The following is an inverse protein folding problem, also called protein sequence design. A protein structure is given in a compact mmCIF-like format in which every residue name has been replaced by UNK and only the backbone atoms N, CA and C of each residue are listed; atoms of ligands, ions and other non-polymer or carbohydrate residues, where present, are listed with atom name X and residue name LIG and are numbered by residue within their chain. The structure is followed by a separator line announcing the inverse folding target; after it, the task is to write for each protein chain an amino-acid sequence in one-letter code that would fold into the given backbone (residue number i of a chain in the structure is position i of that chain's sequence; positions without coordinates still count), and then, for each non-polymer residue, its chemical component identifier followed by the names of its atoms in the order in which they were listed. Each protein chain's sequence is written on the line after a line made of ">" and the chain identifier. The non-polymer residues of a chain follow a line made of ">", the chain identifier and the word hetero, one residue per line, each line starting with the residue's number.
data_IF_673974947930
#
_entry.id   IF_673974947930
#
_cell.length_a   1.000
_cell.length_b   1.000
_cell.length_c   1.000
_cell.angle_alpha   90.00
_cell.angle_beta   90.00
_cell.angle_gamma   90.00
#
_symmetry.space_group_name_H-M   'P 1'
#
loop_
_entity.id
_entity.type
_entity.pdbx_description
1 polymer ?
#
# COMPACT_ATOMS: atom_id res chain seq x y z
N UNK A 1 0.04 -4.60 -15.34
CA UNK A 1 1.46 -4.59 -14.41
C UNK A 1 0.76 -4.72 -12.83
N UNK A 2 -0.70 -3.84 -12.80
CA UNK A 2 -1.38 -3.63 -11.77
C UNK A 2 -2.03 -5.02 -11.25
N UNK A 3 -1.93 -5.02 -9.65
CA UNK A 3 -0.59 -4.77 -9.24
C UNK A 3 0.26 -5.94 -8.67
N UNK A 4 0.39 -7.06 -10.00
CA UNK A 4 1.00 -8.06 -10.11
C UNK A 4 2.76 -7.75 -9.51
N UNK A 5 3.38 -6.38 -9.44
CA UNK A 5 4.59 -6.24 -9.70
C UNK A 5 4.52 -5.74 -7.88
N UNK A 6 4.02 -5.44 -6.84
CA UNK A 6 3.34 -5.57 -5.68
C UNK A 6 3.34 -6.96 -5.35
N UNK A 7 2.58 -8.02 -5.43
CA UNK A 7 2.77 -9.10 -5.08
C UNK A 7 3.58 -9.60 -5.83
N UNK A 8 4.58 -9.58 -6.52
CA UNK A 8 5.64 -10.23 -6.38
C UNK A 8 6.95 -10.00 -5.81
N UNK A 9 7.25 -8.76 -5.32
CA UNK A 9 8.05 -8.10 -3.96
C UNK A 9 7.83 -8.45 -3.03
N UNK A 10 6.43 -8.30 -2.59
CA UNK A 10 5.88 -9.17 -1.30
C UNK A 10 6.18 -10.44 -1.30
N UNK A 11 5.93 -11.52 -2.05
CA UNK A 11 5.92 -12.58 -2.03
C UNK A 11 7.43 -13.59 -1.99
N UNK A 12 8.39 -12.39 -2.80
CA UNK A 12 9.34 -12.54 -2.74
C UNK A 12 10.71 -12.51 -1.43
N UNK A 13 9.89 -11.06 -1.05
CA UNK A 13 10.45 -10.81 0.78
C UNK A 13 10.29 -11.88 1.58
N UNK A 14 8.45 -12.31 1.51
CA UNK A 14 7.95 -13.22 2.00
C UNK A 14 8.75 -14.50 2.43
N UNK A 15 8.84 -15.06 1.07
CA UNK A 15 10.33 -16.35 0.72
C UNK A 15 11.55 -16.07 1.88
N UNK A 16 12.06 -14.71 1.30
CA UNK A 16 13.67 -14.60 1.91
C UNK A 16 13.69 -13.86 3.37
N UNK A 17 12.71 -13.75 3.92
CA UNK A 17 12.44 -13.57 5.31
C UNK A 17 12.86 -14.55 6.23
N UNK A 18 13.56 -14.26 7.55
CA UNK A 18 13.91 -14.93 8.60
C UNK A 18 13.40 -14.53 9.79
N UNK A 19 12.00 -15.70 10.00
CA UNK A 19 10.97 -14.24 10.98
C UNK A 19 12.07 -14.46 12.30
N UNK A 20 11.72 -13.55 12.53
CA UNK A 20 12.39 -12.64 14.04
C UNK A 20 11.62 -11.73 14.83
N UNK A 21 10.76 -12.49 15.75
CA UNK A 21 10.22 -11.89 16.80
C UNK A 21 8.85 -11.26 16.38
N UNK A 22 8.59 -11.38 14.97
CA UNK A 22 7.76 -11.14 13.59
C UNK A 22 7.19 -12.12 13.24
N UNK A 23 5.53 -11.85 12.82
CA UNK A 23 5.20 -12.73 12.02
C UNK A 23 4.88 -11.93 10.43
N UNK A 24 5.76 -12.44 9.60
CA UNK A 24 5.48 -11.92 8.45
C UNK A 24 4.35 -12.34 7.58
N UNK A 25 3.47 -11.46 7.24
CA UNK A 25 2.17 -12.08 6.42
C UNK A 25 1.91 -10.83 5.30
N UNK A 26 1.57 -11.66 3.86
CA UNK A 26 1.19 -11.06 2.90
C UNK A 26 -0.60 -11.03 2.60
N UNK A 27 -0.97 -10.34 2.27
CA UNK A 27 -2.72 -10.64 1.77
C UNK A 27 -2.31 -9.54 0.39
N UNK A 28 -2.90 -10.53 -0.56
CA UNK A 28 -3.30 -10.05 -1.88
C UNK A 28 -5.07 -10.09 -1.99
N UNK A 29 -5.91 -8.61 -2.64
CA UNK A 29 -7.26 -8.58 -2.30
C UNK A 29 -7.63 -8.62 -3.38
N UNK A 30 -8.93 -8.78 -3.78
CA UNK A 30 -9.93 -8.76 -4.92
C UNK A 30 -10.73 -7.24 -5.26
N UNK A 31 -10.59 -7.24 -6.26
CA UNK A 31 -11.96 -5.90 -6.64
C UNK A 31 -11.28 -4.39 -5.69
N UNK A 32 -10.48 -4.29 -6.00
CA UNK A 32 -9.58 -3.34 -5.49
C UNK A 32 -9.75 -1.92 -6.55
N UNK A 33 -9.58 -2.22 -7.40
CA UNK A 33 -10.28 -1.06 -8.98
C UNK A 33 -11.91 -1.12 -8.84
N UNK A 34 -12.50 -1.48 -8.47
CA UNK A 34 -14.19 -1.69 -8.18
C UNK A 34 -14.30 -0.91 -6.79
N UNK A 35 -13.34 -0.36 -5.61
CA UNK A 35 -13.64 -0.21 -4.40
C UNK A 35 -13.38 -0.81 -3.13
N UNK A 36 -12.97 -2.37 -3.27
CA UNK A 36 -12.86 -3.36 -2.37
C UNK A 36 -13.63 -3.64 -1.53
N UNK A 37 -15.08 -3.38 -2.00
CA UNK A 37 -16.32 -3.61 -1.26
C UNK A 37 -16.77 -4.90 -1.25
N UNK A 38 -15.95 -6.14 -1.07
CA UNK A 38 -16.52 -7.58 -1.46
C UNK A 38 -16.09 -8.14 -0.10
N UNK A 39 -16.67 -9.50 -0.63
CA UNK A 39 -16.52 -10.57 0.58
C UNK A 39 -14.30 -10.75 0.20
N UNK A 40 -14.00 -10.89 -0.52
CA UNK A 40 -12.30 -11.16 -1.10
C UNK A 40 -11.93 -9.62 -0.83
N UNK A 41 -12.22 -8.86 -0.90
CA UNK A 41 -11.74 -7.05 -1.17
C UNK A 41 -11.37 -6.92 0.34
N UNK A 42 -10.39 -5.91 0.18
CA UNK A 42 -9.80 -5.54 1.52
C UNK A 42 -10.85 -4.97 2.31
N UNK A 43 -12.12 -4.71 1.68
CA UNK A 43 -13.27 -3.83 3.00
C UNK A 43 -14.24 -5.37 3.31
N UNK A 44 -13.84 -6.48 2.65
CA UNK A 44 -14.14 -7.71 3.69
C UNK A 44 -13.76 -7.80 4.93
N UNK A 45 -14.38 -9.20 5.60
CA UNK A 45 -13.97 -9.35 6.43
C UNK A 45 -12.61 -10.54 6.55
N UNK A 46 -12.35 -10.79 5.48
CA UNK A 46 -11.24 -12.11 5.18
C UNK A 46 -10.07 -11.98 5.92
N UNK A 47 -9.59 -10.71 6.01
CA UNK A 47 -8.02 -10.63 6.25
C UNK A 47 -8.47 -10.63 8.08
N UNK A 48 -9.33 -9.45 8.31
CA UNK A 48 -9.50 -10.00 9.80
C UNK A 48 -10.01 -10.81 10.42
N UNK A 49 -10.32 -11.96 9.84
CA UNK A 49 -10.98 -13.17 10.27
C UNK A 49 -9.69 -14.45 10.59
N UNK A 50 -9.15 -14.26 9.62
CA UNK A 50 -7.69 -15.16 9.20
C UNK A 50 -7.10 -14.69 10.52
N UNK A 51 -6.62 -13.43 10.25
CA UNK A 51 -5.17 -12.81 11.49
C UNK A 51 -6.31 -13.34 12.88
N UNK A 52 -7.37 -13.19 12.90
CA UNK A 52 -8.01 -13.55 14.26
C UNK A 52 -7.62 -14.72 14.73
N UNK A 53 -8.12 -15.51 13.95
CA UNK A 53 -7.63 -17.43 13.68
C UNK A 53 -6.02 -18.02 14.06
N UNK A 54 -5.62 -17.21 13.17
CA UNK A 54 -3.99 -17.20 13.16
C UNK A 54 -3.62 -16.91 15.07
N UNK A 55 -4.15 -15.45 15.68
CA UNK A 55 -3.82 -15.56 16.93
C UNK A 55 -4.31 -16.65 17.70
N UNK A 56 -5.57 -16.66 17.33
CA UNK A 56 -6.19 -17.58 18.67
C UNK A 56 -5.25 -19.52 18.25
N UNK A 57 -4.99 -19.47 16.92
CA UNK A 57 -4.37 -20.82 16.65
C UNK A 57 -3.05 -20.62 18.08
N UNK A 58 -2.30 -19.81 17.78
CA UNK A 58 -1.64 -19.00 18.84
C UNK A 58 -1.42 -19.19 20.44
N UNK A 59 -2.70 -19.41 20.72
CA UNK A 59 -3.50 -19.17 21.99
C UNK A 59 -3.19 -17.62 22.56
N UNK A 60 -3.74 -16.59 21.61
CA UNK A 60 -3.29 -15.20 21.82
C UNK A 60 -5.35 -15.02 22.52
N UNK A 61 -5.27 -14.53 23.79
CA UNK A 61 -6.66 -14.02 24.28
C UNK A 61 -7.02 -12.78 23.37
N UNK A 62 -8.15 -12.43 23.35
CA UNK A 62 -9.02 -11.04 23.06
C UNK A 62 -8.12 -9.09 23.70
N UNK A 63 -7.47 -9.50 24.31
CA UNK A 63 -6.52 -8.90 24.61
C UNK A 63 -5.70 -8.41 24.19
N UNK A 64 -4.73 -9.61 23.70
CA UNK A 64 -3.74 -10.10 23.31
C UNK A 64 -3.78 -9.63 21.59
N UNK A 65 -4.34 -10.22 21.21
CA UNK A 65 -4.48 -9.59 19.51
C UNK A 65 -4.99 -8.58 19.28
N UNK A 66 -5.50 -7.58 19.91
CA UNK A 66 -5.98 -6.39 19.92
C UNK A 66 -4.18 -5.25 20.27
N UNK A 67 -3.45 -5.66 21.15
CA UNK A 67 -2.40 -5.25 21.37
C UNK A 67 -1.53 -5.65 20.13
N UNK A 68 -1.12 -7.45 19.86
CA UNK A 68 -0.84 -7.44 18.32
C UNK A 68 -0.74 -6.50 17.53
N UNK A 69 -2.06 -6.65 17.30
CA UNK A 69 -2.65 -5.48 16.00
C UNK A 69 -1.92 -4.16 16.08
N UNK A 70 -2.11 -3.57 17.15
CA UNK A 70 -1.65 -2.58 17.90
C UNK A 70 -0.17 -1.93 17.20
N UNK A 71 0.22 -3.21 17.82
CA UNK A 71 1.71 -3.20 17.62
C UNK A 71 2.17 -3.56 16.12
N UNK A 72 1.46 -3.95 15.65
CA UNK A 72 2.07 -4.67 13.76
C UNK A 72 1.99 -3.19 12.70
N UNK A 73 2.92 -3.45 11.69
CA UNK A 73 2.62 -2.50 10.78
C UNK A 73 2.20 -3.30 9.38
N UNK A 74 1.50 -2.42 8.44
CA UNK A 74 0.71 -2.66 7.41
C UNK A 74 1.93 -2.12 6.06
N UNK A 75 2.21 -2.58 5.06
CA UNK A 75 2.67 -1.68 4.22
C UNK A 75 1.41 -2.12 2.70
N UNK A 76 1.12 -0.87 2.60
CA UNK A 76 -0.32 -1.25 1.59
C UNK A 76 1.04 -0.50 0.25
N UNK A 77 1.07 -1.75 -0.69
CA UNK A 77 1.64 -1.29 -1.35
C UNK A 77 0.82 -1.15 -3.31
N UNK A 78 0.93 -0.47 -3.89
CA UNK A 78 -0.06 -0.38 -5.15
C UNK A 78 1.01 0.43 -6.14
N UNK A 79 0.85 0.12 -7.31
CA UNK A 79 1.57 1.43 -8.14
C UNK A 79 0.81 2.61 -7.81
N UNK A 80 1.64 3.30 -8.60
CA UNK A 80 1.52 4.73 -8.29
C UNK A 80 1.59 5.70 -10.15
N UNK A 81 1.47 6.84 -10.40
CA UNK A 81 1.40 7.36 -10.87
C UNK A 81 3.11 8.19 -11.32
N UNK A 82 3.75 7.67 -12.16
CA UNK A 82 5.08 9.03 -12.47
C UNK A 82 4.59 9.86 -13.01
N UNK A 83 4.97 11.15 -13.31
CA UNK A 83 5.09 12.11 -13.89
C UNK A 83 4.57 12.11 -15.75
N UNK A 84 3.99 12.52 -16.20
CA UNK A 84 3.84 12.16 -17.11
C UNK A 84 3.80 13.15 -18.07
N UNK A 85 4.43 13.18 -19.22
CA UNK A 85 5.48 14.13 -20.20
C UNK A 85 3.81 14.72 -20.64
N UNK A 86 3.06 14.12 -21.30
CA UNK A 86 1.87 15.22 -21.65
C UNK A 86 0.70 15.46 -20.44
N UNK A 87 0.51 15.29 -19.76
CA UNK A 87 0.26 15.61 -18.27
C UNK A 87 0.75 16.00 -16.92
N UNK A 88 1.49 16.81 -16.95
CA UNK A 88 2.33 17.33 -15.68
C UNK A 88 1.78 17.68 -14.86
N UNK A 89 0.40 18.29 -14.88
CA UNK A 89 -0.43 19.22 -14.12
C UNK A 89 -1.21 18.55 -13.11
N UNK A 90 -1.29 16.77 -13.74
CA UNK A 90 -1.73 16.18 -12.69
C UNK A 90 -1.05 15.90 -11.26
N UNK A 91 -0.12 16.28 -11.35
CA UNK A 91 0.73 15.74 -9.90
C UNK A 91 0.84 17.43 -9.84
N UNK A 92 1.62 17.40 -7.81
CA UNK A 92 1.75 18.73 -7.72
C UNK A 92 3.02 19.09 -7.97
N UNK A 93 3.14 20.36 -7.82
CA UNK A 93 4.52 20.89 -9.07
C UNK A 93 5.52 20.93 -8.16
N UNK A 94 5.68 20.70 -7.07
CA UNK A 94 6.94 20.23 -6.07
C UNK A 94 7.30 18.94 -6.06
N UNK A 95 6.13 18.42 -6.37
CA UNK A 95 6.38 16.80 -6.53
C UNK A 95 6.30 15.90 -7.04
N UNK A 96 7.03 15.42 -8.57
CA UNK A 96 7.27 15.21 -9.44
C UNK A 96 7.44 13.51 -9.54
N UNK A 97 7.00 12.65 -9.31
CA UNK A 97 8.01 11.19 -8.85
C UNK A 97 7.98 11.04 -10.12
N UNK A 98 9.74 10.12 -10.72
CA UNK A 98 9.75 9.66 -12.09
C UNK A 98 9.49 8.11 -11.93
N UNK A 99 9.48 7.58 -12.81
CA UNK A 99 9.92 5.89 -13.17
C UNK A 99 10.95 5.54 -13.26
N UNK A 100 11.48 4.52 -12.47
CA UNK A 100 12.41 4.10 -12.48
C UNK A 100 13.27 4.35 -11.36
N UNK A 101 13.45 5.69 -10.69
CA UNK A 101 14.07 6.37 -9.54
C UNK A 101 13.59 5.97 -8.21
N UNK A 102 12.98 4.92 -8.21
CA UNK A 102 12.95 4.19 -6.37
C UNK A 102 11.29 4.49 -6.50
N UNK A 103 11.26 4.02 -5.13
CA UNK A 103 10.01 3.66 -4.73
C UNK A 103 9.01 5.05 -4.43
N UNK A 104 7.82 5.25 -4.18
CA UNK A 104 6.74 5.93 -4.37
C UNK A 104 6.21 5.87 -2.54
N UNK A 105 6.43 6.97 -2.02
CA UNK A 105 5.69 7.22 -0.76
C UNK A 105 4.43 8.21 -0.83
N UNK A 106 3.26 7.63 -0.99
CA UNK A 106 1.84 8.28 -0.87
C UNK A 106 1.62 8.83 0.56
N UNK A 107 1.32 10.12 -0.30
CA UNK A 107 0.34 11.33 1.47
C UNK A 107 -0.54 11.91 0.57
N UNK A 108 -1.56 12.08 1.51
CA UNK A 108 -2.56 12.91 1.17
C UNK A 108 -3.38 13.53 2.73
N UNK A 109 -3.59 14.25 2.88
CA UNK A 109 -3.94 15.32 4.05
C UNK A 109 -5.34 14.61 4.53
N UNK A 110 -6.69 14.24 3.06
CA UNK A 110 -7.16 13.78 3.51
C UNK A 110 -7.54 12.26 3.67
N UNK A 111 -6.45 11.75 4.10
CA UNK A 111 -6.54 10.18 4.35
C UNK A 111 -6.97 9.38 3.00
N UNK A 112 -6.72 9.92 2.03
CA UNK A 112 -6.75 8.97 0.90
C UNK A 112 -5.58 7.94 0.25
N UNK A 113 -4.70 8.03 1.43
CA UNK A 113 -3.83 7.46 1.40
C UNK A 113 -3.65 7.29 3.61
N UNK A 114 -3.02 5.91 3.71
CA UNK A 114 -2.85 6.12 5.38
C UNK A 114 -1.82 6.47 6.09
N UNK A 115 -0.73 6.68 5.45
CA UNK A 115 0.70 6.96 5.55
C UNK A 115 0.26 8.28 6.37
N UNK A 116 1.14 8.16 7.55
CA UNK A 116 1.33 9.49 9.00
C UNK A 116 2.82 9.23 8.80
N UNK A 117 3.07 10.60 9.94
CA UNK A 117 4.74 10.66 10.10
C UNK A 117 5.37 9.65 10.10
N UNK A 118 4.92 8.61 10.90
CA UNK A 118 5.63 7.43 11.86
C UNK A 118 5.61 6.47 10.52
N UNK A 119 4.66 6.34 9.66
CA UNK A 119 4.85 5.57 8.62
C UNK A 119 5.69 6.19 7.69
N UNK A 120 5.70 7.57 7.07
CA UNK A 120 6.96 7.80 6.37
C UNK A 120 8.46 7.94 7.08
N UNK A 121 8.63 7.70 8.05
CA UNK A 121 9.56 7.60 8.90
C UNK A 121 10.21 6.21 8.77
N UNK A 122 9.10 5.72 9.70
CA UNK A 122 9.46 3.92 8.78
C UNK A 122 9.64 3.56 7.55
N UNK A 123 9.38 4.13 6.48
CA UNK A 123 9.56 3.56 5.11
C UNK A 123 10.55 4.01 4.67
N UNK A 124 11.07 5.30 4.60
CA UNK A 124 12.06 6.03 4.61
C UNK A 124 13.73 5.25 5.30
N UNK A 125 13.69 5.31 6.42
CA UNK A 125 14.64 4.34 7.39
C UNK A 125 14.79 3.21 6.51
N UNK A 126 13.83 1.61 6.07
CA UNK A 126 13.46 1.05 5.72
C UNK A 126 14.39 1.05 3.96
N UNK A 127 13.89 2.42 3.56
CA UNK A 127 14.75 2.38 1.76
C UNK A 127 15.78 2.72 1.90
N UNK A 128 16.58 3.15 3.08
CA UNK A 128 17.86 3.48 3.01
C UNK A 128 18.82 2.32 3.75
N UNK A 129 17.96 1.88 4.67
CA UNK A 129 19.08 0.51 4.86
C UNK A 129 19.41 -0.21 3.69
N UNK A 130 17.86 -0.40 2.71
CA UNK A 130 18.42 -1.31 1.45
C UNK A 130 18.87 -0.32 0.37
N UNK A 131 19.52 0.52 0.62
CA UNK A 131 20.02 1.70 -0.37
C UNK A 131 18.60 1.76 -1.79
N UNK A 132 17.14 1.99 -1.47
CA UNK A 132 16.50 2.46 -2.55
C UNK A 132 16.13 4.03 -2.07
N UNK A 133 16.03 4.52 -3.49
CA UNK A 133 15.67 6.26 -3.34
C UNK A 133 14.00 6.10 -3.01
N UNK A 134 13.39 7.16 -2.18
CA UNK A 134 12.36 7.52 -2.03
C UNK A 134 11.74 8.75 -2.59
N UNK A 135 10.74 8.61 -3.40
CA UNK A 135 10.01 9.63 -4.12
C UNK A 135 8.51 10.34 -3.34
N UNK A 136 7.92 10.91 -3.14
CA UNK A 136 7.08 11.37 -2.42
C UNK A 136 6.06 11.34 -3.50
N UNK A 137 4.67 11.15 -3.26
CA UNK A 137 3.94 11.01 -4.45
C UNK A 137 2.05 11.92 -3.39
N UNK A 138 2.35 13.33 -4.32
CA UNK A 138 1.36 14.33 -3.80
C UNK A 138 0.28 14.58 -4.90
N UNK A 139 -0.91 13.60 -4.80
CA UNK A 139 -1.89 14.51 -5.94
C UNK A 139 -2.05 15.81 -5.79
N UNK A 140 -2.27 16.44 -7.38
CA UNK A 140 -2.35 17.90 -7.48
C UNK A 140 -3.68 18.37 -6.86
N UNK A 141 -3.54 19.17 -5.52
CA UNK A 141 -5.27 19.53 -4.72
C UNK A 141 -6.39 19.75 -5.82
N UNK A 142 -6.56 20.31 -7.06
CA UNK A 142 -7.34 20.22 -7.44
C UNK A 142 -8.37 19.63 -8.37
N UNK A 143 -7.76 18.52 -8.15
CA UNK A 143 -8.20 16.98 -8.80
C UNK A 143 -8.35 16.04 -7.66
N UNK A 144 -9.65 15.72 -8.18
CA UNK A 144 -9.87 14.38 -6.61
C UNK A 144 -8.66 13.38 -6.91
N UNK A 145 -8.09 13.36 -5.78
CA UNK A 145 -7.24 11.89 -5.20
C UNK A 145 -7.66 10.63 -5.69
N UNK A 146 -6.67 9.39 -5.83
CA UNK A 146 -7.04 8.39 -5.74
C UNK A 146 -6.96 7.36 -4.22
N UNK A 147 -7.59 6.42 -4.24
CA UNK A 147 -7.27 6.05 -2.79
C UNK A 147 -6.35 4.41 -2.96
N UNK A 148 -6.34 3.87 -2.32
CA UNK A 148 -5.46 2.57 -1.68
C UNK A 148 -6.79 1.85 -1.05
N UNK A 149 -5.69 0.54 -0.64
CA UNK A 149 -6.37 -0.41 0.23
C UNK A 149 -6.07 -0.13 1.88
N UNK A 150 -4.62 1.21 1.89
CA UNK A 150 -4.45 1.57 3.32
C UNK A 150 -5.43 1.69 3.77
N UNK A 151 -5.67 2.63 3.80
CA UNK A 151 -7.18 3.68 4.55
C UNK A 151 -8.02 2.78 4.91
N UNK A 152 -8.57 2.03 3.92
CA UNK A 152 -9.73 0.84 4.46
C UNK A 152 -8.99 -0.58 5.22
N UNK A 153 -8.12 -1.27 5.24
CA UNK A 153 -6.93 -1.89 6.12
C UNK A 153 -6.66 -1.23 7.80
N UNK A 154 -6.08 0.26 7.57
CA UNK A 154 -6.18 0.92 8.85
C UNK A 154 -7.22 1.16 9.90
N UNK A 155 -8.57 1.35 8.71
CA UNK A 155 -9.67 1.62 9.66
C UNK A 155 -10.41 0.54 10.53
N UNK A 156 -10.43 -1.01 9.25
CA UNK A 156 -11.01 -1.85 9.89
C UNK A 156 -10.03 -2.66 11.15
N UNK A 157 -8.32 -2.40 10.93
CA UNK A 157 -7.88 -3.32 11.67
C UNK A 157 -7.33 -2.57 13.30
N UNK A 158 -7.28 -1.44 13.38
CA UNK A 158 -6.93 -0.23 14.20
C UNK A 158 -5.11 -0.50 13.88
N UNK A 159 -4.53 -1.00 12.71
CA UNK A 159 -3.16 -0.87 12.21
C UNK A 159 -2.65 0.56 11.87
N UNK A 160 -1.25 0.47 12.53
CA UNK A 160 -0.33 1.39 12.11
C UNK A 160 0.16 0.78 10.59
N UNK A 161 -0.19 1.88 9.22
CA UNK A 161 -0.32 1.81 7.73
C UNK A 161 0.81 2.80 7.06
N UNK A 162 1.39 2.45 5.88
CA UNK A 162 2.32 3.26 5.06
C UNK A 162 1.46 2.40 4.22
N UNK A 163 1.22 3.77 2.79
CA UNK A 163 1.38 3.51 1.48
C UNK A 163 2.14 3.85 0.75
N UNK A 164 2.74 3.00 0.24
CA UNK A 164 4.02 2.72 -0.80
C UNK A 164 3.25 2.38 -2.24
N UNK A 165 4.33 2.51 -3.28
CA UNK A 165 4.30 1.83 -4.58
C UNK A 165 5.07 1.90 -5.82
N UNK A 166 5.42 2.02 -6.79
CA UNK A 166 6.65 1.91 -8.04
C UNK A 166 5.81 2.74 -8.51
N UNK A 167 6.27 4.11 -9.23
CA UNK A 167 6.17 4.44 -10.37
C UNK A 167 6.40 4.23 -11.88
N UNK A 168 4.71 4.06 -12.11
CA UNK A 168 4.65 3.87 -13.81
C UNK A 168 3.89 4.92 -13.86
N UNK A 169 4.17 4.97 -15.84
CA UNK A 169 3.43 5.80 -16.43
C UNK A 169 1.82 5.38 -17.02
N UNK A 170 1.85 4.42 -16.96
CA UNK A 170 0.19 3.85 -16.95
C UNK A 170 -0.27 2.89 -16.31
N UNK A 171 -1.26 3.32 -15.45
CA UNK A 171 -1.53 2.06 -14.46
C UNK A 171 -2.68 1.05 -15.11
N UNK A 172 -3.15 1.37 -16.22
CA UNK A 172 -4.30 0.53 -17.04
C UNK A 172 -3.52 -0.25 -18.04
N UNK A 173 -3.90 -1.11 -18.67
CA UNK A 173 -3.10 -2.24 -19.46
C UNK A 173 -3.19 -1.76 -20.89
N UNK A 174 -2.15 -1.90 -21.64
CA UNK A 174 -2.39 -1.87 -22.88
C UNK A 174 -3.39 -2.09 -23.56
N UNK A 175 -4.33 -2.97 -23.07
CA UNK A 175 -5.45 -3.39 -23.82
C UNK A 175 -6.72 -2.16 -23.31
N UNK A 176 -6.61 -1.64 -22.29
CA UNK A 176 -7.51 -0.45 -21.93
C UNK A 176 -6.72 0.80 -22.63
N UNK A 177 -5.83 1.22 -22.95
CA UNK A 177 -5.37 2.32 -23.95
C UNK A 177 -5.99 2.37 -25.33
N UNK A 178 -5.47 0.99 -26.07
CA UNK A 178 -6.17 1.18 -27.15
C UNK A 178 -7.77 0.89 -27.79
N UNK A 179 -8.39 0.27 -26.36
CA UNK A 179 -10.39 0.89 -26.35
C UNK A 179 -10.56 1.89 -25.08
N UNK A 180 -10.67 2.54 -26.17
CA UNK A 180 -11.64 3.73 -25.29
C UNK A 180 -13.08 3.12 -24.61
N UNK A 181 -13.69 4.15 -23.79
CA UNK A 181 -15.03 3.42 -23.23
C UNK A 181 -15.89 4.37 -24.38
#
# INVERSE_FOLDING_TARGET
>A
LDNLVSVHAATTALVETVPSGVIPVIAAFDHEEVGSASRSGAAGPFLGDVLARIQEGLGAGPAQQRRALAASWLVSSDLGHSIHPNYPEKHDDETRPVAGRGTLLKLNANQRYATDARGSALWNGVCQNAGVAVQAFVSNNSLPCGSTIGPISATRLGISTVDVGIPILSIVSLYDEIVPP
#
